data_IF_207212908970
#
_entry.id   IF_207212908970
#
_cell.length_a   1.000
_cell.length_b   1.000
_cell.length_c   1.000
_cell.angle_alpha   90.00
_cell.angle_beta   90.00
_cell.angle_gamma   90.00
#
_symmetry.space_group_name_H-M   'P 1'
#
loop_
_entity.id
_entity.type
_entity.pdbx_description
1 polymer ?
#
# COMPACT_ATOMS: atom_id res chain seq x y z
N UNK A 1 5.47 29.79 -17.87
CA UNK A 1 5.65 30.48 -17.02
C UNK A 1 4.72 29.68 -15.42
N UNK A 2 5.34 30.31 -14.45
CA UNK A 2 4.81 29.24 -13.15
C UNK A 2 3.05 29.62 -13.00
N UNK A 3 2.86 31.15 -12.90
CA UNK A 3 1.57 31.38 -12.82
C UNK A 3 0.34 31.25 -13.91
N UNK A 4 0.67 30.96 -15.05
CA UNK A 4 -0.12 30.81 -16.06
C UNK A 4 -0.85 29.19 -16.12
N UNK A 5 0.32 28.80 -15.21
CA UNK A 5 -0.55 26.95 -15.03
C UNK A 5 -1.54 27.17 -13.45
N UNK A 6 -1.00 28.16 -12.67
CA UNK A 6 -1.15 27.65 -11.15
C UNK A 6 -2.01 28.66 -11.05
N UNK A 7 -2.29 29.98 -11.29
CA UNK A 7 -2.83 31.12 -11.27
C UNK A 7 -2.40 31.90 -9.91
N UNK A 8 -1.41 31.03 -9.03
CA UNK A 8 -0.70 31.83 -7.94
C UNK A 8 0.74 32.68 -8.48
N UNK A 9 0.87 34.38 -8.21
CA UNK A 9 1.50 35.21 -8.96
C UNK A 9 3.26 35.01 -8.33
N UNK A 10 3.87 34.45 -8.99
CA UNK A 10 5.25 34.60 -8.85
C UNK A 10 6.08 35.23 -7.94
N UNK A 11 7.15 35.51 -7.62
CA UNK A 11 8.39 36.35 -6.30
C UNK A 11 8.08 38.15 -7.35
N UNK A 12 8.38 37.52 -8.32
CA UNK A 12 8.78 38.69 -9.73
C UNK A 12 7.11 39.58 -10.11
N UNK A 13 5.94 38.77 -10.21
CA UNK A 13 4.69 39.55 -10.10
C UNK A 13 4.55 39.60 -9.00
N UNK A 14 4.42 39.57 -7.87
CA UNK A 14 4.50 40.28 -6.18
C UNK A 14 5.14 41.59 -6.73
N UNK A 15 6.10 41.75 -6.95
CA UNK A 15 7.40 42.93 -6.79
C UNK A 15 6.39 43.65 -7.58
N UNK A 16 6.04 43.49 -8.66
CA UNK A 16 5.34 44.40 -9.76
C UNK A 16 3.92 44.70 -9.30
N UNK A 17 3.45 44.49 -8.90
CA UNK A 17 1.78 44.18 -8.14
C UNK A 17 2.60 45.61 -7.18
N UNK A 18 3.04 45.24 -6.11
CA UNK A 18 3.53 46.48 -4.78
C UNK A 18 3.88 47.26 -5.70
N UNK A 19 4.70 47.73 -6.71
CA UNK A 19 4.96 48.60 -7.30
C UNK A 19 4.07 49.34 -7.85
N UNK A 20 2.47 48.57 -8.43
CA UNK A 20 1.50 49.19 -8.76
C UNK A 20 0.76 49.72 -7.67
N UNK A 21 1.26 49.38 -5.92
CA UNK A 21 0.30 49.71 -5.11
C UNK A 21 -0.98 48.77 -5.14
N UNK A 22 -0.94 47.93 -5.61
CA UNK A 22 -1.99 46.64 -5.47
C UNK A 22 -1.94 45.83 -4.46
N UNK A 23 -2.80 45.22 -4.19
CA UNK A 23 -2.66 43.74 -3.32
C UNK A 23 -2.43 42.39 -3.88
N UNK A 24 -2.28 41.57 -3.74
CA UNK A 24 -1.19 40.33 -4.34
C UNK A 24 -2.40 39.36 -4.42
N UNK A 25 -3.48 39.43 -3.36
CA UNK A 25 -4.60 38.31 -3.05
C UNK A 25 -5.42 38.21 -4.16
N UNK A 26 -5.14 39.89 -4.82
CA UNK A 26 -6.53 40.03 -5.60
C UNK A 26 -6.47 39.48 -7.38
N UNK A 27 -5.08 39.06 -7.24
CA UNK A 27 -4.52 38.73 -8.42
C UNK A 27 -4.86 36.98 -8.28
N UNK A 28 -5.05 36.32 -6.99
CA UNK A 28 -5.25 34.99 -7.06
C UNK A 28 -6.69 34.32 -7.73
N UNK A 29 -6.60 33.92 -7.96
CA UNK A 29 -7.78 32.67 -8.33
C UNK A 29 -8.74 32.35 -7.22
N UNK A 30 -10.51 32.56 -7.26
CA UNK A 30 -11.19 32.54 -6.04
C UNK A 30 -11.03 31.37 -5.66
N UNK A 31 -10.63 29.98 -6.47
CA UNK A 31 -11.02 28.54 -6.16
C UNK A 31 -9.56 28.61 -5.14
N UNK A 32 -9.13 29.15 -4.69
CA UNK A 32 -8.08 29.50 -3.97
C UNK A 32 -8.48 29.63 -1.94
N UNK A 33 -9.98 30.41 -2.48
CA UNK A 33 -10.55 31.19 -0.98
C UNK A 33 -10.56 30.16 0.00
N UNK A 34 -11.05 30.11 1.13
CA UNK A 34 -11.34 29.37 2.47
C UNK A 34 -12.68 28.52 1.98
N UNK A 35 -13.42 29.94 1.04
CA UNK A 35 -14.98 29.65 1.35
C UNK A 35 -14.72 28.33 0.37
N UNK A 36 -14.75 28.43 -0.46
CA UNK A 36 -14.44 27.38 -1.81
C UNK A 36 -13.63 26.02 -1.73
N UNK A 37 -13.17 26.30 -0.92
CA UNK A 37 -12.07 24.96 0.03
C UNK A 37 -13.20 24.29 0.46
N UNK A 38 -13.83 24.82 1.51
CA UNK A 38 -14.87 24.16 2.43
C UNK A 38 -16.34 23.72 1.38
N UNK A 39 -16.52 24.36 0.66
CA UNK A 39 -17.77 23.79 -0.11
C UNK A 39 -17.24 23.05 -1.08
N UNK A 40 -15.89 22.89 -1.50
CA UNK A 40 -15.23 21.70 -2.12
C UNK A 40 -15.30 20.36 -1.31
N UNK A 41 -14.42 20.58 -0.10
CA UNK A 41 -14.51 19.15 0.57
C UNK A 41 -16.32 19.00 1.84
N UNK A 42 -16.66 19.65 1.90
CA UNK A 42 -17.45 19.80 2.47
C UNK A 42 -18.44 18.44 2.30
N UNK A 43 -18.87 17.96 1.11
CA UNK A 43 -19.14 16.93 1.40
C UNK A 43 -18.23 15.61 1.91
N UNK A 44 -18.84 15.05 2.62
CA UNK A 44 -17.87 13.57 2.86
C UNK A 44 -18.03 12.46 2.10
N UNK A 45 -17.06 12.24 1.39
CA UNK A 45 -16.64 10.66 0.00
C UNK A 45 -17.12 9.43 1.28
N UNK A 46 -18.46 8.79 1.55
CA UNK A 46 -18.79 7.40 1.62
C UNK A 46 -17.94 6.73 1.55
N UNK A 47 -17.31 5.29 2.19
CA UNK A 47 -16.96 4.34 1.77
C UNK A 47 -18.08 3.48 1.31
N UNK A 48 -18.07 2.85 -0.08
CA UNK A 48 -18.41 2.12 -0.99
C UNK A 48 -17.98 0.57 -0.41
N UNK A 49 -19.58 0.03 -0.13
CA UNK A 49 -18.84 -1.40 0.07
C UNK A 49 -18.49 -2.22 -0.31
N UNK A 50 -19.46 -2.51 -1.76
CA UNK A 50 -18.86 -3.40 -3.03
C UNK A 50 -18.82 -2.66 -4.38
N UNK A 51 -18.06 -3.12 -4.90
CA UNK A 51 -18.48 -2.89 -6.62
C UNK A 51 -19.84 -2.41 -7.34
N UNK A 52 -20.56 -3.18 -6.90
CA UNK A 52 -21.31 -3.62 -7.32
C UNK A 52 -22.54 -2.36 -7.10
N UNK A 53 -22.17 -2.06 -5.69
CA UNK A 53 -23.09 -0.68 -4.89
C UNK A 53 -22.34 0.73 -6.08
N UNK A 54 -21.45 0.56 -6.52
CA UNK A 54 -20.83 1.95 -7.00
C UNK A 54 -22.11 2.74 -8.64
N UNK A 55 -22.44 4.10 -8.17
CA UNK A 55 -23.16 4.52 -8.89
C UNK A 55 -22.63 4.44 -10.51
N UNK A 56 -23.66 3.91 -10.80
CA UNK A 56 -23.70 3.59 -12.74
C UNK A 56 -24.00 5.32 -12.87
N UNK A 57 -22.87 6.25 -13.10
CA UNK A 57 -23.19 7.43 -13.73
C UNK A 57 -23.11 6.92 -15.44
N UNK A 58 -24.26 7.60 -16.17
CA UNK A 58 -24.21 7.39 -17.81
C UNK A 58 -23.08 7.20 -18.22
N UNK A 59 -21.62 7.51 -17.84
CA UNK A 59 -20.49 7.86 -18.83
C UNK A 59 -19.71 6.60 -19.00
N UNK A 60 -19.64 6.06 -19.79
CA UNK A 60 -18.66 4.86 -20.29
C UNK A 60 -17.29 4.67 -19.38
N UNK A 61 -17.32 3.69 -19.35
CA UNK A 61 -16.34 3.54 -18.01
C UNK A 61 -14.98 3.57 -18.91
N UNK A 62 -14.14 3.88 -18.09
CA UNK A 62 -12.82 4.32 -18.99
C UNK A 62 -11.64 3.26 -18.89
N UNK A 63 -11.13 3.30 -20.64
CA UNK A 63 -11.04 1.85 -21.03
C UNK A 63 -9.21 1.58 -20.13
N UNK A 64 -9.39 0.66 -19.75
CA UNK A 64 -7.89 0.39 -18.99
C UNK A 64 -6.66 0.74 -19.55
N UNK A 65 -5.72 1.40 -19.08
CA UNK A 65 -4.57 1.50 -19.94
C UNK A 65 -3.82 0.88 -20.77
N UNK A 66 -3.94 1.23 -21.92
CA UNK A 66 -2.65 -0.07 -22.49
C UNK A 66 -1.67 -0.13 -22.18
N UNK A 67 -1.49 -1.03 -21.60
CA UNK A 67 0.20 -1.97 -21.23
C UNK A 67 0.51 -2.43 -22.08
N UNK A 68 2.11 -1.32 -22.62
CA UNK A 68 3.17 -1.85 -23.55
C UNK A 68 4.02 -2.11 -22.27
N UNK A 69 4.76 -3.44 -22.71
CA UNK A 69 5.70 -4.12 -22.10
C UNK A 69 6.99 -3.20 -22.64
N UNK A 70 7.54 -2.98 -21.19
CA UNK A 70 8.59 -1.69 -21.36
C UNK A 70 9.53 -3.02 -21.62
N UNK A 71 10.45 -2.39 -22.54
CA UNK A 71 11.40 -2.76 -23.42
C UNK A 71 12.43 -3.25 -21.78
N UNK A 72 12.56 -4.60 -21.88
CA UNK A 72 13.16 -5.49 -20.81
C UNK A 72 14.78 -4.33 -20.63
N UNK A 73 15.58 -5.05 -19.42
CA UNK A 73 17.26 -4.41 -19.26
C UNK A 73 17.53 -4.83 -20.66
N UNK A 74 18.88 -4.43 -21.29
CA UNK A 74 19.27 -4.65 -22.37
C UNK A 74 20.11 -5.99 -22.01
N UNK A 75 20.16 -6.89 -22.26
CA UNK A 75 21.30 -8.13 -22.37
C UNK A 75 23.15 -7.58 -21.93
N UNK A 76 23.10 -7.87 -20.98
CA UNK A 76 24.71 -7.66 -20.33
C UNK A 76 26.00 -8.03 -21.43
N UNK A 77 25.12 -9.59 -22.28
CA UNK A 77 26.41 -10.61 -23.30
C UNK A 77 25.53 -9.63 -24.73
N UNK A 78 26.25 -8.89 -25.64
CA UNK A 78 26.09 -8.52 -26.83
C UNK A 78 26.36 -10.30 -27.80
N UNK A 79 24.91 -10.04 -28.30
CA UNK A 79 24.95 -11.12 -29.64
C UNK A 79 25.95 -11.04 -30.50
N UNK A 80 26.97 -11.77 -30.55
CA UNK A 80 27.98 -11.93 -31.72
C UNK A 80 27.82 -11.98 -33.29
N UNK A 81 28.69 -11.38 -33.74
CA UNK A 81 27.61 -11.25 -35.39
C UNK A 81 28.48 -13.10 -36.04
N UNK A 82 27.65 -13.29 -37.56
CA UNK A 82 28.15 -14.76 -37.85
C UNK A 82 30.09 -14.68 -38.25
N UNK A 83 30.40 -13.69 -38.08
CA UNK A 83 32.09 -13.81 -38.21
C UNK A 83 32.77 -13.36 -37.37
N UNK A 84 32.24 -13.31 -36.29
CA UNK A 84 32.90 -13.31 -35.11
C UNK A 84 33.39 -14.77 -34.35
N UNK A 85 34.53 -15.61 -34.45
CA UNK A 85 34.47 -16.95 -34.39
C UNK A 85 34.29 -16.81 -32.91
N UNK A 86 33.76 -17.86 -32.00
CA UNK A 86 33.65 -17.99 -30.62
C UNK A 86 35.06 -18.12 -29.96
N UNK A 87 35.67 -17.68 -28.96
CA UNK A 87 36.74 -17.65 -28.35
C UNK A 87 37.13 -18.90 -27.12
N UNK A 88 36.16 -20.32 -27.94
CA UNK A 88 36.35 -21.89 -27.78
C UNK A 88 37.44 -22.17 -28.76
N UNK A 89 37.33 -21.88 -29.81
CA UNK A 89 38.88 -21.99 -30.87
C UNK A 89 40.27 -21.83 -30.01
N UNK A 90 39.73 -20.87 -28.70
CA UNK A 90 41.39 -20.28 -28.18
C UNK A 90 41.67 -20.97 -26.80
N UNK A 91 40.49 -21.89 -26.18
CA UNK A 91 40.38 -22.64 -24.93
C UNK A 91 40.08 -24.05 -25.20
N UNK A 92 40.67 -24.43 -25.45
CA UNK A 92 40.68 -26.25 -26.03
C UNK A 92 42.06 -26.73 -25.14
N UNK A 93 43.02 -25.51 -24.63
CA UNK A 93 44.13 -25.87 -23.95
C UNK A 93 43.49 -25.33 -22.30
N UNK A 94 42.89 -25.63 -21.97
CA UNK A 94 42.15 -25.41 -20.10
C UNK A 94 41.74 -26.82 -19.78
N UNK A 95 42.01 -27.95 -19.95
CA UNK A 95 41.56 -29.12 -18.94
C UNK A 95 41.86 -29.38 -17.52
N UNK A 96 40.64 -28.16 -17.07
CA UNK A 96 40.76 -28.06 -15.21
C UNK A 96 39.93 -29.72 -15.27
N UNK A 97 41.30 -30.32 -14.90
CA UNK A 97 40.27 -31.72 -14.71
C UNK A 97 39.85 -32.32 -13.21
N UNK A 98 38.45 -31.75 -13.23
CA UNK A 98 37.94 -32.14 -12.05
C UNK A 98 36.71 -31.56 -12.18
N UNK A 99 35.96 -31.89 -12.89
CA UNK A 99 34.58 -31.73 -13.61
C UNK A 99 34.11 -33.12 -14.36
N UNK A 100 33.76 -34.26 -13.32
CA UNK A 100 33.26 -35.23 -13.40
C UNK A 100 31.54 -35.07 -13.94
N UNK A 101 31.36 -35.14 -15.46
CA UNK A 101 29.84 -34.98 -16.24
C UNK A 101 28.92 -35.78 -14.79
N UNK A 102 27.89 -35.15 -14.92
CA UNK A 102 26.54 -35.59 -14.36
C UNK A 102 25.76 -36.86 -14.90
N UNK A 103 25.94 -36.64 -15.77
CA UNK A 103 25.33 -37.89 -17.51
C UNK A 103 25.43 -39.14 -16.75
N UNK A 104 24.68 -39.75 -16.41
CA UNK A 104 24.78 -41.61 -16.41
C UNK A 104 24.70 -41.83 -14.64
N UNK A 105 25.15 -40.68 -13.61
CA UNK A 105 24.87 -41.21 -11.99
C UNK A 105 23.18 -41.47 -11.74
N UNK A 106 22.88 -42.53 -11.09
CA UNK A 106 21.91 -43.07 -10.55
C UNK A 106 21.61 -41.83 -9.75
N UNK A 107 20.84 -40.94 -9.29
CA UNK A 107 20.83 -40.64 -7.63
C UNK A 107 19.70 -41.44 -6.73
N UNK A 108 20.02 -41.74 -5.77
CA UNK A 108 19.24 -42.34 -4.46
C UNK A 108 18.72 -41.17 -3.53
N UNK A 109 17.61 -42.08 -2.85
CA UNK A 109 16.99 -41.55 -2.89
C UNK A 109 17.30 -41.00 -1.14
N UNK A 110 17.59 -39.85 -0.61
CA UNK A 110 18.20 -39.27 0.91
C UNK A 110 17.61 -39.45 1.86
N UNK A 111 16.23 -40.07 1.63
CA UNK A 111 15.39 -40.81 2.92
C UNK A 111 15.40 -42.10 3.15
N UNK A 112 15.36 -43.12 2.13
CA UNK A 112 15.50 -44.86 2.06
C UNK A 112 16.85 -45.52 1.43
N UNK A 113 17.94 -44.39 0.59
CA UNK A 113 19.25 -44.77 0.15
C UNK A 113 18.94 -45.67 -1.26
N UNK A 114 17.63 -46.30 -1.62
CA UNK A 114 17.45 -46.77 -2.78
C UNK A 114 17.39 -45.88 -4.19
N UNK A 115 17.49 -46.36 -5.32
CA UNK A 115 17.47 -45.90 -6.81
C UNK A 115 16.23 -46.01 -7.22
N UNK A 116 15.34 -45.31 -8.01
CA UNK A 116 14.84 -44.97 -8.60
C UNK A 116 13.26 -43.96 -8.51
N UNK A 117 13.40 -43.49 -7.29
CA UNK A 117 12.95 -42.16 -6.52
C UNK A 117 13.55 -41.22 -6.12
N UNK A 118 13.10 -40.14 -5.84
CA UNK A 118 13.44 -38.98 -4.86
C UNK A 118 13.39 -38.84 -3.44
N UNK A 119 14.16 -38.31 -2.52
CA UNK A 119 13.17 -38.45 -0.93
C UNK A 119 11.76 -37.60 -1.14
N UNK A 120 11.38 -36.92 -2.01
CA UNK A 120 10.46 -36.27 -1.92
C UNK A 120 8.76 -37.08 -2.37
N UNK A 121 9.70 -38.29 -3.25
CA UNK A 121 8.33 -39.31 -3.38
C UNK A 121 8.91 -40.47 -2.63
N UNK A 122 9.36 -40.41 -1.78
CA UNK A 122 9.85 -41.55 -0.54
C UNK A 122 8.42 -42.31 -0.20
N UNK A 123 8.43 -43.75 -0.61
CA UNK A 123 7.11 -44.74 0.18
C UNK A 123 7.34 -44.57 1.29
N UNK A 124 8.27 -44.41 2.21
CA UNK A 124 8.38 -44.11 3.57
C UNK A 124 7.61 -42.75 4.49
N UNK A 125 7.97 -41.39 3.77
CA UNK A 125 7.14 -40.40 3.85
C UNK A 125 6.02 -40.97 3.91
N UNK A 126 5.85 -40.84 2.48
CA UNK A 126 4.12 -41.04 2.11
C UNK A 126 3.55 -42.01 2.73
N UNK A 127 3.73 -43.56 3.83
CA UNK A 127 3.16 -43.98 4.26
C UNK A 127 3.10 -43.42 6.26
N UNK A 128 4.20 -42.88 6.48
CA UNK A 128 3.76 -42.02 7.94
C UNK A 128 2.95 -40.90 7.82
N UNK A 129 2.52 -40.35 6.53
CA UNK A 129 1.51 -38.78 6.29
C UNK A 129 -0.18 -39.74 6.38
N UNK A 130 0.08 -41.34 6.14
CA UNK A 130 -1.50 -42.00 6.51
C UNK A 130 -1.58 -42.17 8.14
N UNK A 131 -0.50 -42.49 8.80
CA UNK A 131 -0.81 -42.99 10.30
C UNK A 131 -0.87 -41.71 11.19
N UNK A 132 -0.71 -40.43 11.25
CA UNK A 132 -0.99 -38.95 11.27
C UNK A 132 -2.36 -38.37 11.33
N UNK A 133 -2.81 -39.18 10.00
CA UNK A 133 -4.36 -38.62 10.41
C UNK A 133 -5.19 -39.40 10.76
N UNK A 134 -4.84 -40.42 11.43
CA UNK A 134 -5.59 -41.67 12.20
C UNK A 134 -5.83 -40.87 13.71
N UNK A 135 -4.83 -40.32 14.20
CA UNK A 135 -4.21 -39.87 15.79
C UNK A 135 -5.28 -38.82 15.93
N UNK A 136 -5.77 -38.26 14.82
CA UNK A 136 -6.54 -36.94 15.44
C UNK A 136 -7.96 -36.82 15.22
N UNK A 137 -8.36 -38.14 14.84
CA UNK A 137 -9.62 -38.23 14.67
C UNK A 137 -10.24 -39.17 16.29
N UNK A 138 -9.45 -39.30 17.40
CA UNK A 138 -9.56 -40.29 18.25
C UNK A 138 -10.23 -39.50 19.78
N UNK A 139 -10.42 -38.23 19.95
CA UNK A 139 -10.56 -37.76 20.88
C UNK A 139 -11.92 -36.65 21.00
N UNK A 140 -12.71 -36.66 20.56
CA UNK A 140 -14.55 -36.24 21.06
C UNK A 140 -15.17 -37.17 20.96
N UNK A 141 -16.07 -37.67 22.18
CA UNK A 141 -16.51 -38.33 22.32
C UNK A 141 -17.08 -39.16 23.85
N UNK A 142 -17.65 -38.69 24.79
CA UNK A 142 -18.66 -38.03 25.84
C UNK A 142 -19.68 -37.54 25.98
N UNK A 143 -20.78 -37.77 25.98
CA UNK A 143 -22.16 -36.47 26.00
C UNK A 143 -22.24 -35.96 27.69
N UNK A 144 -22.47 -34.47 26.95
CA UNK A 144 -24.28 -34.28 27.55
C UNK A 144 -24.76 -33.13 27.87
N UNK A 145 -25.60 -32.57 26.88
CA UNK A 145 -26.54 -31.37 26.96
C UNK A 145 -27.65 -31.89 28.35
N UNK A 146 -28.40 -30.35 28.53
CA UNK A 146 -27.97 -29.23 28.33
C UNK A 146 -28.65 -28.43 29.52
N UNK A 147 -27.75 -27.02 30.15
CA UNK A 147 -28.67 -25.91 30.76
C UNK A 147 -28.11 -24.54 31.25
N UNK A 148 -28.73 -23.92 30.57
CA UNK A 148 -28.86 -22.38 31.40
C UNK A 148 -28.37 -21.67 30.13
N UNK A 149 -29.07 -20.97 29.64
CA UNK A 149 -28.95 -19.73 29.86
C UNK A 149 -29.00 -18.80 30.50
N UNK A 150 -27.73 -18.91 31.37
CA UNK A 150 -27.86 -17.23 31.84
C UNK A 150 -26.08 -17.17 32.23
N UNK A 151 -25.17 -16.03 31.62
CA UNK A 151 -23.94 -15.80 32.56
C UNK A 151 -22.80 -16.59 31.86
N UNK A 152 -22.31 -15.99 30.54
CA UNK A 152 -20.85 -15.30 29.78
C UNK A 152 -21.59 -13.89 29.17
N UNK A 153 -22.00 -12.75 29.81
CA UNK A 153 -21.80 -11.09 29.77
C UNK A 153 -21.50 -10.63 30.91
N UNK A 154 -20.29 -11.53 31.33
CA UNK A 154 -19.61 -10.61 32.68
C UNK A 154 -18.61 -10.63 32.94
N UNK A 155 -17.49 -10.48 32.00
CA UNK A 155 -16.44 -9.87 31.72
C UNK A 155 -16.77 -8.70 30.17
N UNK A 156 -17.04 -8.21 29.70
CA UNK A 156 -16.80 -6.92 28.90
C UNK A 156 -17.87 -5.91 29.55
N UNK A 157 -16.61 -5.36 30.16
CA UNK A 157 -16.10 -3.74 30.71
C UNK A 157 -17.50 -3.18 30.79
N UNK A 158 -18.04 -2.64 31.73
CA UNK A 158 -18.46 -1.11 31.87
C UNK A 158 -17.46 -0.14 31.70
N UNK A 159 -17.55 0.20 30.59
CA UNK A 159 -16.90 1.85 30.90
C UNK A 159 -17.51 2.63 29.68
N UNK A 160 -18.60 3.05 30.07
CA UNK A 160 -20.10 3.94 28.79
C UNK A 160 -19.36 5.47 29.70
N UNK A 161 -18.31 6.35 29.24
CA UNK A 161 -18.41 7.83 29.35
C UNK A 161 -19.05 8.47 27.92
N UNK A 162 -20.11 9.25 28.58
CA UNK A 162 -20.68 9.83 26.69
C UNK A 162 -20.37 10.98 26.69
N UNK A 163 -19.37 11.13 25.72
CA UNK A 163 -19.32 12.45 24.43
C UNK A 163 -20.33 13.26 24.41
N UNK A 164 -20.70 14.08 25.45
CA UNK A 164 -21.78 14.86 25.31
C UNK A 164 -21.01 16.06 24.91
N UNK A 165 -21.69 16.98 23.36
CA UNK A 165 -21.65 17.83 23.18
C UNK A 165 -20.99 19.06 24.08
N UNK A 166 -20.06 19.82 24.32
CA UNK A 166 -19.83 20.77 25.07
C UNK A 166 -19.35 22.04 24.00
N UNK A 167 -20.39 22.83 23.96
CA UNK A 167 -20.39 24.16 23.64
C UNK A 167 -20.64 24.78 24.91
N UNK A 168 -19.57 25.28 25.22
CA UNK A 168 -19.35 26.36 25.99
C UNK A 168 -18.64 27.56 25.77
N UNK A 169 -19.31 28.42 25.39
CA UNK A 169 -19.67 29.82 26.32
C UNK A 169 -17.90 30.06 26.85
N UNK A 170 -17.28 30.72 26.06
CA UNK A 170 -15.99 31.98 26.03
C UNK A 170 -17.06 33.14 26.90
N UNK A 171 -17.21 33.18 28.14
CA UNK A 171 -17.56 34.61 28.61
C UNK A 171 -17.37 35.84 28.64
N UNK A 172 -18.57 36.72 28.71
CA UNK A 172 -18.15 38.03 28.19
C UNK A 172 -16.97 38.60 29.22
N UNK A 173 -16.05 38.20 29.78
CA UNK A 173 -15.79 38.74 30.78
C UNK A 173 -13.93 38.92 30.41
N UNK A 174 -13.65 38.00 29.58
CA UNK A 174 -12.15 37.70 29.00
C UNK A 174 -11.81 38.68 28.20
N UNK A 175 -12.77 38.78 27.35
CA UNK A 175 -13.10 39.98 26.37
C UNK A 175 -12.24 41.92 26.57
N UNK A 176 -12.29 41.72 27.72
CA UNK A 176 -12.33 43.26 28.31
C UNK A 176 -11.16 43.34 29.34
N UNK A 177 -10.10 42.24 29.20
CA UNK A 177 -9.10 42.84 29.49
C UNK A 177 -7.64 42.94 28.83
N UNK A 178 -8.39 42.45 27.02
CA UNK A 178 -7.00 42.60 25.81
C UNK A 178 -6.82 44.22 25.21
N UNK A 179 -8.43 45.19 25.70
CA UNK A 179 -8.78 46.14 24.88
C UNK A 179 -8.23 47.12 25.78
N UNK A 180 -7.51 46.84 26.94
CA UNK A 180 -6.70 48.26 27.54
C UNK A 180 -5.13 48.52 27.17
N UNK A 181 -4.46 48.10 26.83
CA UNK A 181 -3.20 48.26 26.14
C UNK A 181 -2.59 48.46 24.32
N UNK A 182 -3.84 49.40 23.84
CA UNK A 182 -3.35 49.97 22.84
C UNK A 182 -4.03 51.46 22.53
N UNK A 183 -4.39 52.17 23.66
CA UNK A 183 -4.55 53.58 23.60
C UNK A 183 -3.90 54.55 24.14
N UNK A 184 -2.54 54.40 23.88
CA UNK A 184 -1.72 55.88 23.89
C UNK A 184 -1.14 56.49 22.48
N UNK A 185 -1.97 57.64 22.50
CA UNK A 185 -1.24 58.92 21.22
C UNK A 185 0.03 58.87 20.84
N UNK A 186 0.67 58.87 19.89
CA UNK A 186 2.23 59.28 20.15
C UNK A 186 1.65 60.66 19.36
N UNK A 187 2.56 61.73 19.98
CA UNK A 187 3.06 63.04 19.99
C UNK A 187 3.98 62.75 18.75
#
# INVERSE_FOLDING_TARGET
MRWELTGIPCHHAIATIWVKKDEPEMYVPECYTTELYMKSYGPSILPINSSEECPKIGVEPALPPIYKTQPGRPKKLRKRGSDETSSKELDHKKHNSSKTSRKGKKKNCGTCGKTGHNSRRCPIIMQNHQEDVQQQLGREGSSSEPSNVTEVTRIINESQVPMQSSSSFVTKQTINQLNQHMAQPRE
#
